data_IF_236038104660
#
_entry.id   IF_236038104660
#
_cell.length_a   1.000
_cell.length_b   1.000
_cell.length_c   1.000
_cell.angle_alpha   90.00
_cell.angle_beta   90.00
_cell.angle_gamma   90.00
#
_symmetry.space_group_name_H-M   'P 1'
#
loop_
_entity.id
_entity.type
_entity.pdbx_description
1 polymer ?
#
# COMPACT_ATOMS: atom_id res chain seq x y z
N UNK A 1 -3.05 -4.75 5.16
CA UNK A 1 -2.45 -5.78 5.62
C UNK A 1 -1.14 -6.04 6.40
N UNK A 2 0.16 -4.84 6.65
CA UNK A 2 0.96 -4.62 7.06
C UNK A 2 0.49 -4.78 8.43
N UNK A 3 -0.31 -3.61 8.81
CA UNK A 3 -0.63 -2.87 10.45
C UNK A 3 -0.79 -4.50 10.89
N UNK A 4 -0.92 -5.66 10.73
CA UNK A 4 -0.98 -6.92 11.44
C UNK A 4 0.36 -7.37 11.78
N UNK A 5 1.41 -6.88 11.07
CA UNK A 5 2.89 -7.47 11.04
C UNK A 5 3.46 -6.58 11.74
N UNK A 6 3.62 -5.32 11.39
CA UNK A 6 4.41 -4.03 11.36
C UNK A 6 3.93 -2.68 12.09
N UNK A 7 4.25 -2.11 12.74
CA UNK A 7 3.89 -0.53 12.81
C UNK A 7 3.91 0.19 11.72
N UNK A 8 2.82 0.75 10.85
CA UNK A 8 2.90 1.27 9.40
C UNK A 8 2.55 2.84 10.11
N UNK A 9 3.45 3.58 9.74
CA UNK A 9 2.75 5.18 9.38
C UNK A 9 2.27 5.49 8.00
N UNK A 10 1.56 6.01 8.10
CA UNK A 10 0.26 6.39 6.19
C UNK A 10 0.48 7.85 6.55
N UNK A 11 1.14 8.94 5.19
CA UNK A 11 1.25 10.23 5.47
C UNK A 11 0.60 10.33 3.93
N UNK A 12 -0.18 11.39 3.70
CA UNK A 12 -1.34 11.96 3.13
C UNK A 12 -2.68 12.51 3.78
N UNK A 13 -3.62 11.90 2.42
CA UNK A 13 -5.11 11.98 2.80
C UNK A 13 -5.81 10.44 3.00
N UNK A 14 -7.25 10.17 3.61
CA UNK A 14 -7.67 9.52 3.91
C UNK A 14 -8.15 8.59 2.49
N UNK A 15 -7.80 7.39 2.67
CA UNK A 15 -7.78 6.67 1.78
C UNK A 15 -9.43 6.56 1.07
N UNK A 16 -9.73 6.07 0.06
CA UNK A 16 -11.18 5.88 -1.09
C UNK A 16 -11.74 4.89 -0.31
N UNK A 17 -10.61 3.31 0.28
CA UNK A 17 -11.39 2.69 1.17
C UNK A 17 -12.18 1.63 0.29
N UNK A 18 -11.70 1.10 -0.84
CA UNK A 18 -12.23 -0.17 -1.86
C UNK A 18 -11.81 -1.50 -0.63
N UNK A 19 -12.94 -1.90 -0.17
CA UNK A 19 -12.38 -3.29 0.34
C UNK A 19 -12.95 -4.69 -0.23
N UNK A 20 -13.76 -4.14 -1.55
CA UNK A 20 -14.68 -5.67 -2.44
C UNK A 20 -13.47 -6.09 -3.63
N UNK A 21 -13.67 -7.03 -3.22
CA UNK A 21 -13.06 -8.14 -4.82
C UNK A 21 -14.10 -8.66 -5.55
N UNK A 22 -14.32 -8.39 -6.86
CA UNK A 22 -14.82 -8.82 -7.80
C UNK A 22 -14.14 -9.96 -8.79
N UNK A 23 -15.13 -10.90 -9.35
CA UNK A 23 -14.82 -11.28 -10.25
C UNK A 23 -15.40 -11.32 -11.09
N UNK A 24 -14.88 -11.93 -12.40
CA UNK A 24 -15.37 -11.28 -13.85
C UNK A 24 -15.89 -13.02 -14.66
N UNK A 25 -17.53 -13.24 -14.98
CA UNK A 25 -18.16 -14.19 -15.09
C UNK A 25 -18.29 -13.80 -16.53
N UNK A 26 -18.34 -14.47 -17.26
CA UNK A 26 -18.53 -14.62 -18.71
C UNK A 26 -20.05 -15.87 -19.26
N UNK A 27 -20.48 -15.27 -20.20
CA UNK A 27 -21.34 -16.26 -20.32
C UNK A 27 -21.02 -17.22 -21.13
N UNK A 28 -20.12 -18.37 -20.55
CA UNK A 28 -19.94 -19.60 -20.82
C UNK A 28 -20.20 -21.14 -20.05
N UNK A 29 -20.42 -22.19 -20.27
CA UNK A 29 -20.70 -23.30 -18.84
C UNK A 29 -19.70 -22.85 -18.17
N UNK A 30 -18.68 -22.68 -17.86
CA UNK A 30 -17.89 -22.63 -16.40
C UNK A 30 -17.55 -21.40 -16.19
N UNK A 31 -18.34 -20.21 -17.10
CA UNK A 31 -17.86 -18.88 -16.48
C UNK A 31 -16.74 -17.97 -16.91
N UNK A 32 -16.04 -18.72 -17.59
CA UNK A 32 -14.69 -18.22 -18.37
C UNK A 32 -14.78 -17.88 -19.27
N UNK A 33 -13.66 -17.35 -19.66
CA UNK A 33 -13.37 -16.38 -20.87
C UNK A 33 -13.22 -17.21 -22.09
N UNK A 34 -12.71 -18.51 -21.89
CA UNK A 34 -12.35 -19.80 -22.72
C UNK A 34 -14.34 -19.93 -23.07
N UNK A 35 -14.59 -20.41 -24.60
CA UNK A 35 -16.13 -20.91 -24.62
C UNK A 35 -17.24 -19.71 -24.55
N UNK A 36 -16.92 -18.23 -24.37
CA UNK A 36 -17.79 -17.29 -23.91
C UNK A 36 -18.72 -17.13 -25.44
N UNK A 37 -19.86 -16.78 -25.35
CA UNK A 37 -20.88 -16.82 -26.31
C UNK A 37 -20.33 -15.33 -27.39
N UNK A 38 -20.11 -15.99 -28.53
CA UNK A 38 -19.67 -15.02 -29.28
C UNK A 38 -20.82 -13.97 -29.72
N UNK A 39 -22.14 -13.90 -29.66
CA UNK A 39 -23.22 -13.46 -29.89
C UNK A 39 -23.32 -11.66 -28.93
N UNK A 40 -22.49 -11.67 -27.85
CA UNK A 40 -22.12 -10.32 -27.27
C UNK A 40 -20.80 -10.26 -26.53
N UNK A 41 -20.56 -8.93 -26.20
CA UNK A 41 -19.18 -8.57 -25.48
C UNK A 41 -19.28 -8.53 -24.05
N UNK A 42 -20.27 -8.90 -23.70
CA UNK A 42 -21.18 -8.15 -22.03
C UNK A 42 -20.09 -9.61 -21.32
N UNK A 43 -19.89 -9.50 -19.64
CA UNK A 43 -19.56 -10.44 -18.45
C UNK A 43 -20.23 -9.34 -17.46
N UNK A 44 -20.32 -10.20 -16.82
CA UNK A 44 -20.77 -9.89 -15.52
C UNK A 44 -19.51 -9.39 -14.28
N UNK A 45 -19.52 -8.91 -13.41
CA UNK A 45 -18.18 -8.78 -12.81
C UNK A 45 -19.05 -8.14 -11.31
N UNK A 46 -19.93 -9.17 -10.85
CA UNK A 46 -20.41 -9.15 -9.36
C UNK A 46 -19.11 -8.94 -8.06
N UNK A 47 -19.68 -8.49 -6.83
CA UNK A 47 -18.81 -8.15 -6.03
C UNK A 47 -19.16 -9.54 -5.16
N UNK A 48 -17.97 -10.48 -4.37
CA UNK A 48 -18.27 -11.54 -4.18
C UNK A 48 -17.27 -11.82 -2.62
N UNK A 49 -16.32 -11.03 -2.58
CA UNK A 49 -15.46 -11.10 -1.15
C UNK A 49 -15.22 -9.76 -0.69
N UNK A 50 -15.05 -9.74 0.52
CA UNK A 50 -13.93 -8.46 1.34
C UNK A 50 -12.99 -8.93 1.79
N UNK A 51 -12.11 -7.93 1.49
CA UNK A 51 -10.51 -7.66 1.69
C UNK A 51 -10.39 -7.90 3.04
N UNK A 52 -9.63 -8.89 4.19
CA UNK A 52 -9.57 -8.80 5.44
C UNK A 52 -7.84 -9.16 5.75
N UNK A 53 -7.96 -8.33 6.54
CA UNK A 53 -6.10 -8.69 6.99
C UNK A 53 -6.24 -10.31 7.88
N UNK A 54 -4.77 -10.41 8.49
CA UNK A 54 -4.11 -11.97 8.98
C UNK A 54 -5.64 -11.84 10.65
N UNK A 55 -5.82 -10.64 10.55
CA UNK A 55 -6.59 -10.77 12.22
C UNK A 55 -8.33 -11.05 11.44
N UNK A 56 -8.27 -10.88 10.40
CA UNK A 56 -10.19 -10.52 9.50
C UNK A 56 -10.28 -9.47 9.99
N UNK A 57 -9.91 -8.57 10.04
CA UNK A 57 -10.06 -6.77 9.97
C UNK A 57 -9.84 -6.50 8.78
N UNK A 58 -11.72 -5.98 8.48
CA UNK A 58 -11.98 -5.68 6.98
C UNK A 58 -11.43 -4.24 6.77
N UNK A 59 -10.78 -3.38 6.11
CA UNK A 59 -10.50 -2.24 5.64
C UNK A 59 -12.24 -1.68 5.55
N UNK A 60 -12.02 -0.31 6.12
CA UNK A 60 -13.63 0.47 6.77
C UNK A 60 -13.48 0.72 5.05
N UNK A 61 -15.17 0.84 4.48
CA UNK A 61 -15.22 0.98 3.70
C UNK A 61 -15.66 2.88 3.29
N UNK A 62 -15.51 3.51 4.31
CA UNK A 62 -14.94 4.91 3.97
C UNK A 62 -13.67 5.06 4.05
N UNK A 63 -12.77 4.32 4.40
CA UNK A 63 -11.07 4.49 3.57
C UNK A 63 -9.99 4.39 5.26
N UNK A 64 -8.82 4.69 5.12
CA UNK A 64 -7.79 4.48 6.17
C UNK A 64 -7.62 5.99 6.85
N UNK A 65 -7.68 6.19 7.56
CA UNK A 65 -7.01 7.43 8.03
C UNK A 65 -5.87 7.65 8.11
N UNK A 66 -5.03 8.83 7.81
CA UNK A 66 -3.83 8.89 7.31
C UNK A 66 -3.24 9.20 9.34
N UNK A 67 -2.01 8.57 9.53
CA UNK A 67 -1.18 9.07 11.00
C UNK A 67 -0.79 10.58 11.03
N UNK A 68 -0.22 10.66 9.41
CA UNK A 68 0.20 12.33 9.39
C UNK A 68 -0.57 12.60 8.07
N UNK A 69 -1.76 13.63 8.58
CA UNK A 69 -2.49 14.12 7.44
C UNK A 69 -1.21 15.32 6.54
N UNK A 70 -1.17 15.35 5.06
CA UNK A 70 -0.51 15.85 3.98
C UNK A 70 -1.45 16.38 2.95
N UNK A 71 -2.09 17.32 2.76
CA UNK A 71 -2.93 17.37 1.64
C UNK A 71 -1.89 18.06 0.41
N UNK A 72 -2.41 17.11 -0.50
CA UNK A 72 -1.56 17.54 -1.82
C UNK A 72 -2.56 18.69 -2.26
N UNK A 73 -2.05 19.30 -3.15
CA UNK A 73 -2.93 19.91 -4.59
C UNK A 73 -2.30 20.38 -5.71
N UNK A 74 -2.65 20.89 -6.60
CA UNK A 74 -2.26 20.95 -8.15
C UNK A 74 -1.50 21.92 -7.69
N UNK A 75 -1.06 23.42 -6.48
CA UNK A 75 -0.55 24.22 -6.49
C UNK A 75 0.88 23.69 -5.76
N UNK A 76 0.61 22.38 -5.02
CA UNK A 76 1.49 21.92 -4.20
C UNK A 76 2.58 20.81 -4.58
N UNK A 77 2.21 20.14 -5.66
CA UNK A 77 2.81 19.05 -5.72
C UNK A 77 4.88 18.78 -6.08
N UNK A 78 4.96 19.82 -6.32
CA UNK A 78 6.70 19.93 -6.28
C UNK A 78 6.92 19.16 -7.96
N UNK A 79 8.29 18.37 -7.38
CA UNK A 79 9.08 17.12 -8.63
C UNK A 79 9.04 16.02 -7.71
N UNK A 80 8.48 15.01 -8.21
CA UNK A 80 8.50 13.93 -7.54
C UNK A 80 9.71 13.22 -7.26
N UNK A 81 9.82 12.64 -6.16
CA UNK A 81 11.17 12.43 -5.31
C UNK A 81 11.96 13.32 -5.01
N UNK A 82 12.01 14.84 -5.56
CA UNK A 82 12.70 15.98 -4.67
C UNK A 82 12.44 15.96 -3.45
N UNK A 83 13.72 15.94 -2.38
CA UNK A 83 13.11 16.16 -0.97
C UNK A 83 12.39 17.25 -0.29
N UNK A 84 11.92 18.44 -1.13
CA UNK A 84 10.99 19.47 -1.38
C UNK A 84 9.67 18.73 -1.25
N UNK A 85 9.40 17.60 -1.85
CA UNK A 85 7.75 17.14 -1.98
C UNK A 85 7.34 16.84 -0.98
N UNK A 86 5.95 17.56 -0.95
CA UNK A 86 5.00 17.46 0.44
C UNK A 86 4.72 15.92 1.23
N UNK A 87 4.47 15.07 0.83
CA UNK A 87 4.40 13.80 1.27
C UNK A 87 6.36 13.34 1.76
N UNK A 88 7.17 13.47 0.79
CA UNK A 88 8.25 12.89 0.85
C UNK A 88 9.06 13.74 2.02
N UNK A 89 9.13 15.49 2.06
CA UNK A 89 9.13 16.18 2.74
C UNK A 89 8.76 15.69 4.31
N UNK A 90 7.19 15.20 4.16
CA UNK A 90 6.59 15.09 5.37
C UNK A 90 7.10 13.38 6.22
N UNK A 91 7.66 12.69 5.02
CA UNK A 91 8.21 11.37 5.80
C UNK A 91 9.54 11.59 6.28
N UNK A 92 10.06 12.42 5.49
CA UNK A 92 11.74 12.73 5.94
C UNK A 92 11.99 12.88 7.18
N UNK A 93 10.73 14.19 7.49
CA UNK A 93 10.89 14.86 8.90
C UNK A 93 10.24 13.53 9.68
N UNK A 94 9.58 12.81 9.51
CA UNK A 94 8.90 12.06 10.60
C UNK A 94 10.20 11.05 10.78
N UNK A 95 10.56 10.34 10.13
CA UNK A 95 11.81 9.63 10.05
C UNK A 95 13.14 10.21 10.83
N UNK A 96 13.73 11.81 10.47
CA UNK A 96 14.16 12.29 11.23
C UNK A 96 13.94 12.61 12.84
N UNK A 97 12.58 12.93 13.40
CA UNK A 97 12.56 13.04 14.54
C UNK A 97 12.00 12.26 15.26
N UNK A 98 12.52 10.49 14.92
CA UNK A 98 12.74 9.27 15.46
C UNK A 98 11.18 9.41 15.81
N UNK A 99 9.88 9.50 15.57
CA UNK A 99 8.39 9.70 16.16
C UNK A 99 8.01 8.20 15.52
N UNK A 100 8.67 7.69 15.23
CA UNK A 100 8.63 5.94 14.78
C UNK A 100 9.61 5.50 14.86
N UNK A 101 10.71 5.94 15.60
CA UNK A 101 11.33 4.65 16.10
C UNK A 101 10.87 3.91 17.39
N UNK A 102 10.09 2.77 16.81
CA UNK A 102 10.05 1.52 17.80
C UNK A 102 10.67 1.63 18.48
N UNK A 103 10.88 1.54 19.80
CA UNK A 103 11.52 1.14 21.12
C UNK A 103 10.84 0.14 21.45
N UNK A 104 11.09 -1.04 20.36
CA UNK A 104 10.98 -2.64 20.54
C UNK A 104 12.23 -2.93 21.56
N UNK A 105 11.75 -3.30 22.48
CA UNK A 105 12.42 -3.62 23.74
C UNK A 105 13.55 -5.09 22.95
N UNK A 106 14.62 -5.32 23.00
CA UNK A 106 15.14 -6.68 22.15
C UNK A 106 15.15 -6.53 20.97
N UNK A 107 15.31 -5.32 19.83
CA UNK A 107 15.40 -5.39 18.71
C UNK A 107 16.96 -4.76 18.85
N UNK A 108 18.04 -5.31 18.31
CA UNK A 108 19.06 -4.87 17.77
C UNK A 108 18.45 -4.39 16.93
N UNK A 109 18.99 -3.09 16.13
CA UNK A 109 19.03 -2.31 14.79
C UNK A 109 19.74 -3.93 13.72
N UNK A 110 19.76 -4.16 12.83
CA UNK A 110 20.04 -5.40 12.25
C UNK A 110 21.73 -4.27 11.78
N UNK A 111 21.39 -3.43 11.19
CA UNK A 111 22.20 -2.80 10.57
C UNK A 111 22.10 -1.14 10.94
N UNK A 112 23.02 -0.38 10.64
CA UNK A 112 23.65 0.91 10.29
C UNK A 112 23.45 1.34 9.12
N UNK A 113 22.49 2.23 8.62
CA UNK A 113 22.49 2.49 7.32
C UNK A 113 24.01 3.23 6.80
N UNK A 114 24.51 3.62 7.71
CA UNK A 114 26.04 4.54 7.58
C UNK A 114 27.04 3.46 7.26
N UNK A 115 26.38 2.21 7.63
CA UNK A 115 27.39 0.83 7.41
C UNK A 115 28.04 0.52 5.81
N UNK A 116 26.60 0.59 5.22
CA UNK A 116 26.50 0.07 4.04
C UNK A 116 27.40 0.36 2.77
N UNK A 117 28.54 -0.36 2.64
CA UNK A 117 28.91 -0.16 1.55
C UNK A 117 28.48 -0.67 0.43
N UNK A 118 28.74 0.30 -1.06
CA UNK A 118 28.18 -0.36 -2.37
C UNK A 118 27.73 -1.59 -2.72
N UNK A 119 26.97 -2.43 -3.29
CA UNK A 119 26.93 -3.73 -3.39
C UNK A 119 26.60 -4.23 -1.92
N UNK A 120 27.06 -4.01 -1.25
CA UNK A 120 26.70 -4.88 0.30
C UNK A 120 25.14 -5.92 0.09
N UNK A 121 24.24 -5.68 -0.36
CA UNK A 121 22.96 -5.97 -0.72
C UNK A 121 22.90 -6.50 -1.74
N UNK A 122 23.20 -6.63 -2.91
CA UNK A 122 22.78 -7.17 -3.81
C UNK A 122 22.54 -8.60 -4.11
N UNK A 123 21.41 -9.25 -4.13
CA UNK A 123 20.90 -10.60 -3.88
C UNK A 123 21.39 -11.43 -5.37
N UNK A 124 22.58 -11.34 -6.25
CA UNK A 124 23.11 -12.08 -7.07
C UNK A 124 24.64 -12.13 -6.75
N UNK A 125 24.75 -13.15 -6.53
CA UNK A 125 26.05 -14.17 -6.28
C UNK A 125 26.07 -14.75 -7.59
N UNK A 126 27.27 -13.82 -8.23
CA UNK A 126 27.92 -14.37 -9.88
C UNK A 126 28.65 -16.25 -9.33
#
# INVERSE_FOLDING_TARGET
SLRSHIDVVQIGTKTVGKSQASITLYDSPDFQRQGANPGHLYALQPLVAITVNKDDQAVPSTGLIPTIEVKETVSNYGVLGDPSEPLLAAALAAIQTGRFAIDVPGITPILDSNSFKPHSQEMYID
#
